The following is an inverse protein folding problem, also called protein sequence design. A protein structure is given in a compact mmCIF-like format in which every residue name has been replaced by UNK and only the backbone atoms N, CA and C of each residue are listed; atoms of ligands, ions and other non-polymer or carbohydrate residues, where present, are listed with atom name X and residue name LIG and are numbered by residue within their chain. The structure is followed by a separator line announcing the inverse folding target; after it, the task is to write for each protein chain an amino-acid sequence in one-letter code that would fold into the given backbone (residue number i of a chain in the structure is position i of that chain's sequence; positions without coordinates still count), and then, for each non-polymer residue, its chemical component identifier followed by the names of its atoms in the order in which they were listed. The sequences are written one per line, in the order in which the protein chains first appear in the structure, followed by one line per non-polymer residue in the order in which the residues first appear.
data_IF_813841345257
#
_entry.id   IF_813841345257
#
_cell.length_a   1.000
_cell.length_b   1.000
_cell.length_c   1.000
_cell.angle_alpha   90.00
_cell.angle_beta   90.00
_cell.angle_gamma   90.00
#
_symmetry.space_group_name_H-M   'P 1'
#
loop_
_entity.id
_entity.type
_entity.pdbx_description
1 polymer ?
#
# COMPACT_ATOMS: atom_id res chain seq x y z
N UNK A 1 21.24 4.87 12.94
CA UNK A 1 20.60 5.41 13.93
C UNK A 1 20.08 3.38 15.19
N UNK A 2 19.98 3.20 15.83
CA UNK A 2 20.35 2.34 17.62
C UNK A 2 18.96 1.49 16.92
N UNK A 3 19.14 0.60 16.92
CA UNK A 3 18.15 -0.68 16.89
C UNK A 3 17.10 -0.27 17.78
N UNK A 4 17.61 0.08 19.17
CA UNK A 4 16.58 0.77 20.16
C UNK A 4 15.93 2.22 20.39
N UNK A 5 16.17 2.64 19.06
CA UNK A 5 15.44 4.35 18.86
C UNK A 5 14.14 4.34 18.72
N UNK A 6 13.51 4.36 19.46
CA UNK A 6 11.96 4.80 19.81
C UNK A 6 11.46 5.52 18.72
N UNK A 7 10.55 5.36 17.76
CA UNK A 7 9.27 6.29 17.41
C UNK A 7 8.32 5.95 17.60
N UNK A 8 7.71 7.50 17.45
CA UNK A 8 6.01 7.47 18.27
C UNK A 8 5.79 7.94 17.22
N UNK A 9 4.55 7.09 16.52
CA UNK A 9 3.66 6.74 15.49
C UNK A 9 1.86 7.38 16.11
N UNK A 10 1.61 8.56 15.98
CA UNK A 10 0.07 9.40 16.53
C UNK A 10 -0.03 10.11 15.39
N UNK A 11 -1.67 9.63 15.80
CA UNK A 11 -2.90 9.93 14.89
C UNK A 11 -3.25 11.13 15.36
N UNK A 12 -3.60 12.58 14.74
CA UNK A 12 -4.65 13.27 14.72
C UNK A 12 -5.75 13.61 15.69
N UNK A 13 -6.00 12.42 15.89
CA UNK A 13 -7.09 12.31 16.79
C UNK A 13 -6.46 11.37 17.79
N UNK A 14 -6.92 12.47 19.21
CA UNK A 14 -6.57 12.37 20.60
C UNK A 14 -7.35 11.35 21.09
N UNK A 15 -8.41 10.38 20.77
CA UNK A 15 -8.99 9.08 21.00
C UNK A 15 -8.53 7.79 20.63
N UNK A 16 -7.25 7.83 19.96
CA UNK A 16 -6.08 6.76 18.90
C UNK A 16 -5.30 6.88 20.17
N UNK A 17 -4.83 5.65 19.90
CA UNK A 17 -3.44 5.25 21.49
C UNK A 17 -2.07 5.41 20.49
N UNK A 18 -1.37 6.10 21.18
CA UNK A 18 -0.17 6.13 20.66
C UNK A 18 0.68 5.31 20.53
N UNK A 19 1.49 5.02 18.82
CA UNK A 19 1.95 3.97 18.93
C UNK A 19 3.54 4.11 19.11
N UNK A 20 4.33 3.13 20.38
CA UNK A 20 5.26 3.40 20.51
C UNK A 20 5.76 2.00 19.99
N UNK A 21 6.69 2.18 19.31
CA UNK A 21 7.38 1.32 18.06
C UNK A 21 9.30 1.62 18.27
N UNK A 22 10.14 0.27 18.38
CA UNK A 22 11.48 0.64 18.56
C UNK A 22 11.59 1.04 16.90
N UNK A 23 12.65 0.99 15.98
CA UNK A 23 13.66 0.71 14.92
C UNK A 23 13.69 -1.00 14.35
N UNK A 24 13.69 -1.51 15.91
CA UNK A 24 13.75 -2.92 15.44
C UNK A 24 12.46 -3.75 15.32
N UNK A 25 11.53 -2.96 16.01
CA UNK A 25 9.88 -3.49 16.32
C UNK A 25 9.30 -2.79 14.80
N UNK A 26 9.68 -1.99 14.27
CA UNK A 26 9.59 -1.28 12.82
C UNK A 26 10.32 -2.00 11.82
N UNK A 27 11.30 -2.99 11.88
CA UNK A 27 12.17 -3.56 11.21
C UNK A 27 13.22 -4.34 11.96
N UNK A 28 11.97 -6.02 12.25
CA UNK A 28 12.38 -6.80 13.03
C UNK A 28 13.73 -7.86 12.52
N UNK A 29 13.84 -7.28 10.78
CA UNK A 29 14.72 -8.01 10.23
C UNK A 29 15.05 -6.71 9.06
N UNK A 30 16.92 -7.12 8.80
CA UNK A 30 17.30 -6.17 8.08
C UNK A 30 16.73 -5.59 6.96
N UNK A 31 16.78 -4.06 6.59
CA UNK A 31 16.37 -3.49 5.79
C UNK A 31 16.40 -4.56 4.29
N UNK A 32 15.16 -5.30 3.67
CA UNK A 32 15.05 -5.84 2.30
C UNK A 32 15.97 -5.66 1.68
N UNK A 33 16.33 -4.22 1.19
CA UNK A 33 16.72 -3.29 0.51
C UNK A 33 18.99 -3.50 0.70
N UNK A 34 18.80 -3.73 2.11
CA UNK A 34 20.39 -3.72 2.89
C UNK A 34 20.90 -4.80 3.78
N UNK A 35 20.19 -5.89 3.72
CA UNK A 35 20.13 -7.15 4.42
C UNK A 35 20.11 -8.38 3.62
N UNK A 36 19.63 -8.52 2.23
CA UNK A 36 19.24 -9.85 1.77
C UNK A 36 19.48 -9.62 0.26
N UNK A 37 20.52 -10.70 -0.14
CA UNK A 37 21.14 -10.84 -2.01
C UNK A 37 19.61 -10.75 -2.42
N UNK A 38 19.12 -10.80 -3.74
CA UNK A 38 18.30 -10.43 -4.40
C UNK A 38 17.60 -12.02 -4.32
N UNK A 39 18.34 -12.97 -4.80
CA UNK A 39 18.28 -14.78 -4.37
C UNK A 39 17.35 -14.57 -3.20
N UNK A 40 17.66 -14.27 -2.10
CA UNK A 40 16.66 -14.11 -1.26
C UNK A 40 15.70 -13.41 -0.96
N UNK A 41 15.55 -12.55 -1.27
CA UNK A 41 14.20 -11.45 -1.60
C UNK A 41 13.23 -12.52 -2.14
N UNK A 42 13.77 -13.35 -4.05
CA UNK A 42 12.63 -13.48 -4.44
C UNK A 42 12.28 -15.10 -3.74
N UNK A 43 13.09 -15.62 -2.79
CA UNK A 43 13.00 -17.17 -2.33
C UNK A 43 12.06 -16.85 -1.24
N UNK A 44 11.60 -15.62 -0.41
CA UNK A 44 10.95 -15.52 0.33
C UNK A 44 9.66 -14.55 0.16
N UNK A 45 9.64 -14.10 -0.93
CA UNK A 45 8.57 -13.39 -1.84
C UNK A 45 7.74 -14.42 -2.22
N UNK A 46 8.64 -16.03 -2.86
CA UNK A 46 8.06 -16.88 -2.89
C UNK A 46 7.27 -17.85 -2.30
N UNK A 47 8.14 -18.00 -0.89
CA UNK A 47 7.34 -18.48 0.14
C UNK A 47 6.08 -17.96 0.71
N UNK A 48 6.00 -16.67 0.59
CA UNK A 48 4.96 -15.94 1.01
C UNK A 48 3.57 -15.88 0.31
N UNK A 49 3.92 -16.09 -1.14
CA UNK A 49 2.59 -16.11 -2.13
C UNK A 49 1.52 -16.90 -1.81
N UNK A 50 1.87 -18.60 -1.42
CA UNK A 50 0.71 -19.38 -1.17
C UNK A 50 -0.16 -18.99 0.37
N UNK A 51 0.71 -18.16 1.26
CA UNK A 51 -0.18 -17.76 2.47
C UNK A 51 -1.12 -16.51 1.89
N UNK A 52 -0.73 -15.73 1.53
CA UNK A 52 -1.12 -14.61 1.19
C UNK A 52 -2.56 -14.59 -0.46
N UNK A 53 -2.12 -15.61 -1.23
CA UNK A 53 -2.81 -16.07 -1.67
C UNK A 53 -4.30 -16.61 -1.56
N UNK A 54 -4.04 -17.56 -0.14
CA UNK A 54 -5.30 -17.72 0.53
C UNK A 54 -5.92 -17.20 1.49
N UNK A 55 -5.49 -15.52 2.02
CA UNK A 55 -5.82 -14.89 2.78
C UNK A 55 -6.55 -13.73 1.87
N UNK A 56 -6.00 -13.30 0.77
CA UNK A 56 -7.23 -12.48 -0.49
C UNK A 56 -8.77 -12.87 -0.18
N UNK A 57 -8.69 -13.95 -0.59
CA UNK A 57 -10.55 -14.37 -0.37
C UNK A 57 -11.05 -14.60 0.92
N UNK A 58 -10.55 -14.23 1.82
CA UNK A 58 -10.81 -14.27 3.44
C UNK A 58 -11.05 -12.88 4.08
N UNK A 59 -10.82 -12.09 3.60
CA UNK A 59 -10.68 -10.63 3.65
C UNK A 59 -12.46 -10.44 3.41
N UNK A 60 -13.05 -10.70 2.73
CA UNK A 60 -14.43 -10.96 2.27
C UNK A 60 -15.56 -11.01 3.53
N UNK A 61 -14.89 -11.50 4.81
CA UNK A 61 -15.20 -11.80 5.88
C UNK A 61 -15.81 -10.65 6.88
N UNK A 62 -14.65 -9.96 6.66
CA UNK A 62 -14.40 -8.68 7.61
C UNK A 62 -15.86 -7.52 7.44
N UNK A 63 -16.95 -8.27 8.01
CA UNK A 63 -18.30 -7.13 8.46
C UNK A 63 -18.57 -5.69 7.52
N UNK A 64 -18.32 -5.69 6.29
CA UNK A 64 -18.96 -5.17 5.21
C UNK A 64 -19.88 -6.24 4.25
N UNK A 65 -21.01 -5.50 3.36
CA UNK A 65 -22.06 -6.20 2.53
C UNK A 65 -21.64 -7.09 1.80
N UNK A 66 -22.72 -8.46 1.26
CA UNK A 66 -21.98 -9.36 0.90
C UNK A 66 -21.62 -9.07 -0.39
N UNK A 67 -22.08 -7.96 -0.87
CA UNK A 67 -20.73 -7.63 -2.63
C UNK A 67 -18.90 -7.39 -2.14
N UNK A 68 -18.74 -7.70 -1.03
CA UNK A 68 -17.26 -7.21 -0.61
C UNK A 68 -16.36 -8.34 -1.16
N UNK A 69 -16.33 -9.32 -1.74
CA UNK A 69 -15.59 -10.78 -1.65
C UNK A 69 -14.88 -10.76 -3.43
N UNK A 70 -15.18 -10.38 -3.85
CA UNK A 70 -15.03 -10.03 -5.60
C UNK A 70 -14.61 -8.73 -5.66
N UNK A 71 -14.61 -7.88 -4.95
CA UNK A 71 -13.94 -6.42 -5.26
C UNK A 71 -12.65 -6.21 -5.27
N UNK A 72 -11.91 -6.80 -3.75
CA UNK A 72 -10.30 -6.66 -3.02
C UNK A 72 -9.80 -7.58 -3.65
N UNK A 73 -10.40 -8.46 -3.97
CA UNK A 73 -9.60 -9.51 -4.90
C UNK A 73 -9.13 -8.96 -6.90
N UNK A 74 -10.65 -8.32 -7.17
CA UNK A 74 -10.37 -7.86 -8.71
C UNK A 74 -9.18 -6.80 -8.70
N UNK A 75 -9.56 -6.38 -7.54
CA UNK A 75 -8.70 -4.97 -7.64
C UNK A 75 -6.85 -5.14 -7.22
N UNK A 76 -7.04 -6.20 -6.25
CA UNK A 76 -5.68 -6.88 -6.02
C UNK A 76 -4.78 -7.58 -7.11
N UNK A 77 -5.65 -8.46 -7.84
CA UNK A 77 -5.46 -9.12 -8.96
C UNK A 77 -4.81 -8.02 -9.70
N UNK A 78 -5.47 -7.12 -10.16
CA UNK A 78 -5.02 -5.60 -11.68
C UNK A 78 -3.73 -4.91 -10.98
N UNK A 79 -4.06 -5.06 -9.55
CA UNK A 79 -2.34 -4.52 -8.93
C UNK A 79 -1.32 -5.25 -8.88
N UNK A 80 -1.51 -6.91 -8.59
CA UNK A 80 -0.36 -7.70 -9.29
C UNK A 80 -0.01 -8.09 -10.86
N UNK A 81 -1.49 -7.72 -11.73
CA UNK A 81 -0.87 -7.39 -12.88
C UNK A 81 -0.44 -6.59 -13.35
N UNK A 82 -0.39 -5.59 -12.86
CA UNK A 82 0.25 -4.21 -13.02
C UNK A 82 1.93 -4.32 -13.19
N UNK A 83 2.14 -5.07 -12.02
CA UNK A 83 3.52 -5.37 -11.63
C UNK A 83 4.72 -5.91 -12.77
N UNK A 84 3.87 -6.66 -14.02
CA UNK A 84 4.20 -7.22 -15.03
C UNK A 84 5.05 -6.22 -15.91
N UNK A 85 4.21 -4.70 -15.98
CA UNK A 85 4.95 -3.54 -17.25
C UNK A 85 6.12 -2.96 -16.40
N UNK A 86 6.60 -3.56 -15.23
CA UNK A 86 8.32 -3.35 -15.00
C UNK A 86 8.86 -4.59 -15.36
N UNK A 87 9.90 -4.56 -16.04
CA UNK A 87 10.52 -5.64 -16.45
C UNK A 87 12.39 -5.12 -15.77
N UNK A 88 12.49 -4.15 -15.10
CA UNK A 88 14.10 -3.74 -14.89
C UNK A 88 14.26 -4.73 -13.78
N UNK A 89 14.37 -5.28 -13.45
CA UNK A 89 14.99 -6.60 -12.64
C UNK A 89 16.81 -6.36 -12.40
N UNK A 90 17.33 -5.81 -13.31
CA UNK A 90 18.66 -5.66 -13.11
C UNK A 90 18.72 -4.70 -12.17
N UNK A 91 18.07 -4.06 -11.83
CA UNK A 91 18.00 -2.35 -10.80
C UNK A 91 17.42 -2.84 -9.68
N UNK A 92 15.98 -3.19 -9.87
CA UNK A 92 15.64 -4.06 -8.51
C UNK A 92 14.96 -5.27 -8.32
N UNK A 93 14.95 -6.04 -7.72
CA UNK A 93 14.29 -7.82 -7.79
C UNK A 93 12.77 -7.47 -7.49
N UNK A 94 12.48 -6.80 -6.51
CA UNK A 94 11.28 -6.58 -6.58
C UNK A 94 10.73 -5.82 -7.20
N UNK A 95 9.40 -5.72 -7.94
CA UNK A 95 8.09 -4.63 -8.53
C UNK A 95 7.21 -4.50 -8.04
N UNK A 96 6.74 -3.11 -8.19
CA UNK A 96 5.41 -2.79 -7.43
C UNK A 96 4.50 -2.43 -8.78
N UNK A 97 3.25 -3.05 -8.33
CA UNK A 97 2.15 -2.27 -9.28
C UNK A 97 1.06 -2.14 -8.05
N UNK A 98 -0.03 -0.95 -8.34
CA UNK A 98 -1.09 -0.43 -7.96
C UNK A 98 -2.27 -0.08 -8.96
N UNK A 99 -3.29 -0.67 -8.25
CA UNK A 99 -4.95 -0.45 -8.64
C UNK A 99 -5.53 0.05 -7.93
N UNK A 100 -6.40 1.32 -8.36
CA UNK A 100 -7.79 1.87 -7.70
C UNK A 100 -8.70 2.25 -8.51
N UNK A 101 -10.00 1.46 -7.74
CA UNK A 101 -11.37 1.22 -8.18
C UNK A 101 -12.04 2.07 -8.26
N UNK A 102 -12.61 3.00 -9.13
CA UNK A 102 -13.73 4.09 -9.29
C UNK A 102 -14.68 3.93 -9.63
N UNK A 103 -15.67 4.53 -8.92
CA UNK A 103 -17.65 4.29 -8.95
C UNK A 103 -18.14 5.95 -10.02
N UNK A 104 -18.40 5.42 -11.02
CA UNK A 104 -18.88 6.77 -12.04
C UNK A 104 -20.26 6.79 -10.81
N UNK A 105 -20.40 8.27 -10.89
CA UNK A 105 -21.65 8.23 -10.26
C UNK A 105 -22.88 8.76 -10.42
N UNK A 106 -23.27 8.35 -11.60
CA UNK A 106 -24.57 8.69 -12.97
C UNK A 106 -24.53 7.35 -13.05
N UNK A 107 -23.79 6.02 -13.52
CA UNK A 107 -24.05 4.88 -13.87
C UNK A 107 -23.66 4.10 -12.68
N UNK A 108 -22.77 3.98 -11.59
CA UNK A 108 -23.28 3.15 -10.92
C UNK A 108 -21.53 2.30 -11.29
N UNK A 109 -21.31 2.68 -12.49
CA UNK A 109 -20.16 1.38 -13.13
C UNK A 109 -18.48 1.63 -12.70
N UNK A 110 -18.05 0.67 -12.00
CA UNK A 110 -16.73 0.08 -11.39
C UNK A 110 -15.57 0.24 -12.05
N UNK A 111 -15.25 0.78 -12.48
CA UNK A 111 -13.51 1.43 -13.59
C UNK A 111 -12.57 0.89 -12.90
N UNK A 112 -11.24 0.84 -13.34
CA UNK A 112 -10.19 0.61 -12.42
C UNK A 112 -9.11 0.99 -13.30
N UNK A 113 -8.03 1.66 -12.59
CA UNK A 113 -6.94 2.43 -13.22
C UNK A 113 -5.65 1.67 -12.21
N UNK A 114 -4.57 1.52 -13.19
CA UNK A 114 -3.17 0.34 -12.85
C UNK A 114 -1.90 1.64 -12.94
N UNK A 115 -1.29 1.01 -12.08
CA UNK A 115 -0.17 2.06 -12.60
C UNK A 115 1.35 0.66 -12.25
N UNK A 116 1.83 0.35 -12.83
CA UNK A 116 3.99 -0.21 -12.41
C UNK A 116 4.95 0.90 -11.96
N UNK A 117 5.35 0.29 -10.88
CA UNK A 117 6.98 1.12 -10.41
C UNK A 117 7.32 1.54 -11.67
N UNK A 118 7.87 2.93 -11.65
CA UNK A 118 8.85 3.12 -12.75
C UNK A 118 10.16 3.23 -12.20
N UNK A 119 11.11 2.20 -12.21
CA UNK A 119 12.58 1.87 -11.66
C UNK A 119 13.17 2.89 -12.16
N UNK A 120 14.21 3.67 -11.12
CA UNK A 120 15.45 4.26 -11.69
C UNK A 120 16.51 3.63 -10.99
N UNK A 121 17.85 3.98 -11.93
CA UNK A 121 19.16 3.52 -11.00
C UNK A 121 19.65 4.13 -9.88
N UNK A 122 18.95 5.23 -9.55
CA UNK A 122 19.01 6.31 -8.21
C UNK A 122 17.23 5.32 -7.70
N UNK A 123 17.55 4.95 -6.28
CA UNK A 123 15.93 4.73 -5.56
C UNK A 123 15.45 6.12 -5.35
N UNK A 124 16.01 6.89 -5.09
CA UNK A 124 14.88 8.15 -4.91
C UNK A 124 14.46 8.66 -6.13
N UNK A 125 14.86 8.12 -7.03
CA UNK A 125 14.66 8.51 -8.21
C UNK A 125 13.11 7.80 -9.03
N UNK A 126 13.26 6.24 -8.19
CA UNK A 126 12.26 5.47 -8.47
C UNK A 126 10.62 6.09 -8.41
N UNK A 127 9.88 6.22 -9.22
CA UNK A 127 8.52 6.63 -8.88
C UNK A 127 7.57 5.52 -8.50
N UNK A 128 7.12 5.23 -7.45
CA UNK A 128 6.53 4.80 -6.53
C UNK A 128 4.47 4.77 -7.70
N UNK A 129 4.15 3.36 -7.60
CA UNK A 129 2.90 3.19 -8.36
C UNK A 129 1.68 3.45 -7.77
N UNK A 130 1.59 3.79 -6.76
CA UNK A 130 0.23 4.86 -6.02
C UNK A 130 0.71 6.40 -6.43
N UNK A 131 1.90 7.07 -6.68
CA UNK A 131 2.56 8.50 -7.02
C UNK A 131 2.04 8.76 -7.92
N UNK A 132 1.82 7.38 -9.02
CA UNK A 132 1.53 7.67 -10.64
C UNK A 132 0.40 7.86 -10.93
N UNK A 133 -0.75 6.89 -9.68
CA UNK A 133 -2.14 6.85 -9.72
C UNK A 133 -3.10 8.14 -9.39
N UNK A 134 -1.90 9.24 -8.27
CA UNK A 134 -2.93 10.40 -7.82
C UNK A 134 -3.08 11.62 -8.91
N UNK A 135 -2.62 11.91 -9.83
CA UNK A 135 -2.99 12.56 -10.09
C UNK A 135 -4.23 12.73 -11.41
N UNK A 136 -4.00 11.55 -11.61
CA UNK A 136 -5.91 10.52 -12.21
C UNK A 136 -6.76 10.62 -11.23
N UNK A 137 -6.57 10.58 -10.18
CA UNK A 137 -7.27 10.30 -8.92
C UNK A 137 -7.86 11.66 -8.71
N UNK A 138 -6.97 12.67 -8.32
CA UNK A 138 -7.30 13.89 -8.14
C UNK A 138 -8.34 14.75 -8.91
N UNK A 139 -7.79 14.28 -10.13
CA UNK A 139 -8.29 15.26 -11.77
C UNK A 139 -10.24 14.51 -11.38
N UNK A 140 -10.29 13.41 -11.27
CA UNK A 140 -11.73 12.51 -11.07
C UNK A 140 -12.49 13.19 -9.54
N UNK A 141 -11.71 13.48 -8.63
CA UNK A 141 -12.23 14.09 -7.80
C UNK A 141 -12.74 15.53 -7.92
N UNK A 142 -11.82 15.97 -8.14
CA UNK A 142 -12.54 17.89 -8.93
C UNK A 142 -13.28 17.71 -9.70
N UNK A 143 -13.69 16.52 -10.23
CA UNK A 143 -14.67 16.62 -11.75
C UNK A 143 -16.15 16.44 -10.90
N UNK A 144 -16.10 15.71 -9.47
CA UNK A 144 -17.11 15.05 -8.87
C UNK A 144 -18.11 13.69 -9.51
N UNK A 145 -17.05 13.47 -10.50
CA UNK A 145 -17.64 11.94 -11.60
C UNK A 145 -17.72 10.47 -10.81
N UNK A 146 -16.73 10.74 -10.21
CA UNK A 146 -15.89 9.29 -9.86
C UNK A 146 -15.61 8.99 -8.36
N UNK A 147 -16.14 7.95 -7.74
CA UNK A 147 -16.02 7.83 -6.10
C UNK A 147 -14.81 6.87 -6.18
N UNK A 148 -13.81 6.70 -5.03
CA UNK A 148 -12.67 6.26 -5.01
C UNK A 148 -12.93 4.87 -4.06
N UNK A 149 -13.62 3.77 -4.70
CA UNK A 149 -13.72 2.88 -3.61
C UNK A 149 -12.94 1.59 -2.64
N UNK A 150 -11.52 1.93 -3.65
CA UNK A 150 -10.81 1.61 -2.89
C UNK A 150 -9.26 1.56 -3.79
N UNK A 151 -8.12 1.48 -2.86
CA UNK A 151 -6.73 1.39 -3.54
C UNK A 151 -5.86 0.25 -3.38
N UNK A 152 -5.16 -0.36 -3.61
CA UNK A 152 -3.78 -1.25 -3.44
C UNK A 152 -2.54 -1.51 -4.06
N UNK A 153 -1.54 -1.27 -3.52
CA UNK A 153 -0.33 -1.51 -3.82
C UNK A 153 0.78 -2.75 -3.68
N UNK A 154 0.92 -3.51 -4.32
CA UNK A 154 0.92 -5.28 -4.34
C UNK A 154 2.58 -5.23 -4.86
N UNK A 155 3.31 -6.08 -4.58
CA UNK A 155 4.54 -6.22 -5.00
C UNK A 155 4.17 -8.05 -6.28
N UNK A 156 4.95 -8.12 -6.93
CA UNK A 156 4.90 -9.44 -8.00
C UNK A 156 4.12 -10.81 -7.39
N UNK A 157 4.70 -10.63 -6.28
CA UNK A 157 4.11 -11.82 -5.31
C UNK A 157 3.07 -12.04 -4.68
N UNK A 158 2.35 -10.74 -4.81
CA UNK A 158 1.18 -10.06 -4.58
C UNK A 158 1.06 -10.25 -3.07
N UNK A 159 1.73 -9.38 -2.57
CA UNK A 159 1.98 -8.83 -0.56
C UNK A 159 1.20 -7.67 -0.89
N UNK A 160 0.37 -7.28 -0.16
CA UNK A 160 -0.35 -6.11 -0.54
C UNK A 160 0.56 -5.13 0.94
N UNK A 161 1.33 -4.17 0.35
CA UNK A 161 2.11 -2.89 1.00
C UNK A 161 0.97 -1.95 1.13
N UNK A 162 1.86 -1.13 2.42
CA UNK A 162 1.35 0.10 2.13
C UNK A 162 2.15 1.15 1.04
N UNK A 163 1.16 2.42 0.62
CA UNK A 163 2.23 3.29 -0.48
C UNK A 163 3.15 4.35 -0.02
N UNK A 164 3.79 4.79 -0.67
CA UNK A 164 5.32 4.49 -0.28
C UNK A 164 5.09 6.02 0.33
N UNK A 165 6.09 6.60 1.04
CA UNK A 165 5.52 7.81 2.18
C UNK A 165 5.39 8.84 1.18
N UNK A 166 5.46 9.42 -0.08
CA UNK A 166 5.54 10.82 -1.18
C UNK A 166 4.08 10.26 -1.88
N UNK A 167 3.84 8.94 -1.56
CA UNK A 167 2.16 8.58 -1.96
C UNK A 167 1.47 9.13 -1.16
N UNK A 168 1.83 8.22 0.41
CA UNK A 168 0.45 8.42 1.55
C UNK A 168 0.38 10.17 1.41
N UNK A 169 1.75 11.27 1.63
CA UNK A 169 1.39 12.64 1.66
C UNK A 169 0.61 13.27 0.82
N UNK A 170 0.62 12.87 -0.88
CA UNK A 170 0.18 13.39 -1.90
C UNK A 170 -1.48 12.77 -2.04
N UNK A 171 -1.70 11.50 -1.51
CA UNK A 171 -3.03 11.46 -1.05
C UNK A 171 -3.59 12.49 0.16
N UNK A 172 -3.31 12.22 0.99
CA UNK A 172 -3.47 13.30 1.86
C UNK A 172 -3.46 15.08 2.04
N UNK A 173 -2.90 15.32 1.37
CA UNK A 173 -2.61 16.53 0.95
C UNK A 173 -3.60 16.93 -0.17
N UNK A 174 -3.93 15.98 -1.24
CA UNK A 174 -4.83 16.49 -2.17
C UNK A 174 -6.03 15.78 -1.98
N UNK A 175 -6.34 15.76 -0.82
CA UNK A 175 -7.92 15.59 -0.40
C UNK A 175 -8.68 14.08 -0.52
N UNK A 176 -7.56 13.20 -0.90
CA UNK A 176 -8.07 11.44 -1.35
C UNK A 176 -7.28 10.98 0.17
N UNK A 177 -7.83 11.88 1.52
CA UNK A 177 -7.13 11.17 2.59
C UNK A 177 -8.12 9.87 3.24
N UNK A 178 -9.13 9.84 3.11
CA UNK A 178 -10.74 8.98 3.07
C UNK A 178 -10.68 8.06 1.95
N UNK A 179 -9.86 7.57 1.27
CA UNK A 179 -9.67 6.73 0.57
C UNK A 179 -9.38 5.17 1.03
N UNK A 180 -9.64 3.50 0.90
CA UNK A 180 -9.85 2.70 1.73
C UNK A 180 -8.27 2.50 0.73
N UNK A 181 -7.77 2.09 1.96
CA UNK A 181 -6.66 1.58 0.94
C UNK A 181 -6.14 -0.03 1.45
N UNK A 182 -5.93 -1.21 1.32
CA UNK A 182 -5.80 -2.58 1.06
C UNK A 182 -4.35 -2.56 1.40
N UNK A 183 -3.86 -3.50 2.97
CA UNK A 183 -2.41 -2.98 3.12
C UNK A 183 -2.26 -4.41 3.91
N UNK A 184 -0.69 -5.07 4.00
CA UNK A 184 -0.89 -6.03 5.33
C UNK A 184 -0.12 -5.51 6.27
N UNK A 185 -0.18 -6.12 7.50
CA UNK A 185 0.69 -5.94 8.81
C UNK A 185 0.82 -7.40 9.09
N UNK A 186 1.98 -7.31 9.88
CA UNK A 186 2.96 -8.37 10.75
C UNK A 186 1.97 -8.74 11.92
N UNK A 187 1.65 -9.53 12.04
CA UNK A 187 1.11 -10.12 13.65
C UNK A 187 2.05 -10.95 14.45
N UNK A 188 2.59 -11.55 13.57
CA UNK A 188 3.63 -12.07 14.42
C UNK A 188 4.75 -12.15 13.39
N UNK A 189 6.21 -13.64 13.83
CA UNK A 189 7.22 -14.07 13.40
C UNK A 189 6.57 -14.86 11.69
N UNK A 190 4.92 -15.30 11.48
CA UNK A 190 5.26 -16.21 10.55
C UNK A 190 3.65 -15.73 9.68
N UNK A 191 2.81 -14.86 10.75
CA UNK A 191 1.00 -14.45 10.31
C UNK A 191 0.94 -12.83 9.88
N UNK A 192 1.02 -12.82 8.56
CA UNK A 192 0.58 -11.35 8.10
C UNK A 192 -0.99 -11.13 8.31
N UNK A 193 -1.66 -10.26 8.19
CA UNK A 193 -2.64 -10.09 8.63
C UNK A 193 -3.24 -8.58 7.14
N UNK A 194 -4.00 -9.30 7.05
CA UNK A 194 -4.49 -7.72 5.85
C UNK A 194 -5.76 -7.06 6.69
N UNK A 195 -5.43 -5.74 6.02
CA UNK A 195 -6.50 -4.40 6.71
C UNK A 195 -6.98 -3.58 5.33
N UNK A 196 -7.91 -3.19 5.78
CA UNK A 196 -8.44 -2.09 4.82
C UNK A 196 -8.56 -0.86 5.95
N UNK A 197 -7.77 0.18 5.52
CA UNK A 197 -7.48 1.57 6.30
C UNK A 197 -7.46 2.47 5.21
N UNK A 198 -8.01 3.89 5.95
CA UNK A 198 -7.95 4.93 5.21
C UNK A 198 -6.38 5.73 4.78
N UNK A 199 -6.27 6.43 3.53
CA UNK A 199 -5.02 7.03 3.74
C UNK A 199 -4.17 7.70 4.85
N UNK A 200 -5.52 8.55 4.89
CA UNK A 200 -4.93 9.61 6.22
C UNK A 200 -4.36 8.85 7.42
N UNK A 201 -4.84 7.33 7.33
CA UNK A 201 -3.90 6.57 8.70
C UNK A 201 -2.96 6.07 8.73
N UNK A 202 -2.61 6.17 7.42
CA UNK A 202 -1.10 5.96 6.91
C UNK A 202 0.28 7.12 6.93
N UNK A 203 -0.75 8.38 6.61
CA UNK A 203 0.15 9.23 6.49
C UNK A 203 1.33 9.53 7.89
N UNK A 204 1.83 10.03 7.71
CA UNK A 204 3.02 10.47 8.65
C UNK A 204 2.46 12.01 9.12
N UNK A 205 2.67 12.13 10.55
CA UNK A 205 1.93 13.38 11.41
C UNK A 205 3.43 14.20 11.10
N UNK A 206 3.29 15.90 10.81
CA UNK A 206 3.88 16.76 10.55
C UNK A 206 3.73 16.76 12.17
N UNK A 207 4.92 16.74 13.19
CA UNK A 207 5.34 17.45 14.38
C UNK A 207 4.81 18.63 14.64
N UNK A 208 4.21 18.78 16.10
CA UNK A 208 3.65 20.39 16.32
C UNK A 208 5.53 21.16 16.97
N UNK A 209 5.21 21.79 16.30
CA UNK A 209 6.52 23.02 16.51
C UNK A 209 5.84 23.65 17.53
N UNK A 210 6.20 23.05 19.40
CA UNK A 210 6.02 24.46 20.18
C UNK A 210 6.53 25.62 19.66
N UNK A 211 6.15 26.79 19.91
CA UNK A 211 6.28 28.25 19.82
C UNK A 211 6.62 28.73 20.93
#
# INVERSE_FOLDING_TARGET
MSPNTVFVLQSADATSEPWHVTLAELYPHPPLYMGLPVVEQQRLGQEMQPQISSQIPLLANTKTTTTSNTFWKDLWEKAQQATQEDTRDDVHAIRYGAAAALMDTTSNQVSYITASQCKALEYGATLDAVCQLVPPLVQQQQQQRMIILGLVQVDQYGLPHAPFAPARSLLVEHGLGDTPVLTSRRQDAMMLQLHVVTARDLAPFAPEFRS
#
